data_IF_759289371495
#
_entry.id   IF_759289371495
#
_cell.length_a   1.000
_cell.length_b   1.000
_cell.length_c   1.000
_cell.angle_alpha   90.00
_cell.angle_beta   90.00
_cell.angle_gamma   90.00
#
_symmetry.space_group_name_H-M   'P 1'
#
loop_
_entity.id
_entity.type
_entity.pdbx_description
1 polymer ?
#
# COMPACT_ATOMS: atom_id res chain seq x y z
N UNK A 1 71.21 0.46 17.00
CA UNK A 1 70.54 1.90 17.20
C UNK A 1 69.29 0.77 16.89
N UNK A 2 68.16 0.83 18.00
CA UNK A 2 67.31 0.94 17.74
C UNK A 2 66.25 0.55 16.56
N UNK A 3 65.46 -0.47 17.35
CA UNK A 3 64.09 -0.98 16.66
C UNK A 3 62.97 -0.11 16.68
N UNK A 4 62.82 0.52 15.91
CA UNK A 4 61.41 1.41 15.62
C UNK A 4 60.80 1.45 14.38
N UNK A 5 60.10 -0.09 14.22
CA UNK A 5 58.72 -0.34 13.23
C UNK A 5 58.22 -1.05 13.84
N UNK A 6 57.28 -1.13 14.64
CA UNK A 6 55.97 -1.63 14.98
C UNK A 6 55.02 -1.43 15.98
N UNK A 7 54.83 0.37 16.10
CA UNK A 7 53.58 0.49 17.44
C UNK A 7 52.50 1.28 16.64
N UNK A 8 52.03 1.83 14.92
CA UNK A 8 51.57 2.33 14.44
C UNK A 8 50.54 1.58 13.86
N UNK A 9 50.74 0.10 12.91
CA UNK A 9 50.27 -0.60 12.79
C UNK A 9 49.00 -1.33 13.07
N UNK A 10 49.54 -1.57 14.66
CA UNK A 10 48.49 -2.07 15.16
C UNK A 10 47.37 -1.54 15.66
N UNK A 11 47.39 -0.45 15.69
CA UNK A 11 45.91 0.85 16.03
C UNK A 11 45.64 1.44 14.48
N UNK A 12 46.29 1.60 14.04
CA UNK A 12 45.43 1.81 12.16
C UNK A 12 44.64 0.41 12.02
N UNK A 13 44.78 -0.74 12.36
CA UNK A 13 44.11 -1.86 12.14
C UNK A 13 43.14 -1.80 12.84
N UNK A 14 43.29 -1.23 14.32
CA UNK A 14 42.23 -1.67 14.96
C UNK A 14 40.91 -0.28 15.04
N UNK A 15 41.45 1.06 14.66
CA UNK A 15 40.69 2.01 14.00
C UNK A 15 40.03 1.77 12.50
N UNK A 16 40.86 0.96 11.66
CA UNK A 16 40.07 0.33 10.67
C UNK A 16 38.44 -0.64 10.86
N UNK A 17 38.78 -1.29 11.75
CA UNK A 17 38.26 -2.63 12.21
C UNK A 17 36.66 -1.77 12.61
N UNK A 18 37.03 -0.65 13.52
CA UNK A 18 36.18 -0.02 14.39
C UNK A 18 35.56 0.55 13.62
N UNK A 19 36.04 1.59 12.84
CA UNK A 19 34.98 2.38 11.69
C UNK A 19 34.22 2.00 10.95
N UNK A 20 34.78 0.57 10.31
CA UNK A 20 34.12 -0.45 9.41
C UNK A 20 33.03 -1.08 10.61
N UNK A 21 32.90 -1.17 11.38
CA UNK A 21 31.94 -1.89 12.47
C UNK A 21 30.94 -1.22 12.92
N UNK A 22 31.31 0.06 12.92
CA UNK A 22 30.65 1.07 13.33
C UNK A 22 29.27 1.83 11.80
N UNK A 23 29.96 1.71 10.76
CA UNK A 23 29.77 1.76 9.07
C UNK A 23 28.59 0.71 8.84
N UNK A 24 28.91 -0.24 9.27
CA UNK A 24 28.28 -1.90 8.97
C UNK A 24 26.81 -1.50 9.92
N UNK A 25 26.91 -0.68 11.06
CA UNK A 25 26.07 -1.02 12.16
C UNK A 25 24.92 0.03 11.92
N UNK A 26 25.46 1.35 11.49
CA UNK A 26 24.73 2.80 10.67
C UNK A 26 24.33 2.20 9.57
N UNK A 27 24.72 1.54 8.83
CA UNK A 27 24.27 0.75 7.23
C UNK A 27 22.95 -0.01 7.74
N UNK A 28 22.60 -0.69 8.03
CA UNK A 28 21.84 -1.57 8.93
C UNK A 28 20.82 -0.87 9.63
N UNK A 29 20.92 0.14 10.65
CA UNK A 29 20.37 0.82 11.52
C UNK A 29 19.39 1.83 10.70
N UNK A 30 20.28 2.36 9.52
CA UNK A 30 19.69 3.05 8.25
C UNK A 30 18.78 2.72 7.30
N UNK A 31 18.91 1.39 6.86
CA UNK A 31 18.25 0.62 5.94
C UNK A 31 16.95 0.45 7.07
N UNK A 32 16.88 -0.03 7.87
CA UNK A 32 15.94 -0.47 8.82
C UNK A 32 14.78 0.33 9.17
N UNK A 33 15.65 1.52 9.35
CA UNK A 33 14.80 2.83 9.88
C UNK A 33 13.92 3.41 8.43
N UNK A 34 14.65 3.58 7.46
CA UNK A 34 14.23 3.66 5.85
C UNK A 34 13.22 2.65 5.23
N UNK A 35 13.34 1.58 5.83
CA UNK A 35 12.60 0.89 5.54
C UNK A 35 11.16 0.61 6.55
N UNK A 36 11.24 1.05 7.47
CA UNK A 36 9.87 1.27 8.65
C UNK A 36 9.07 2.45 8.03
N UNK A 37 9.95 3.20 8.06
CA UNK A 37 9.51 4.99 7.12
C UNK A 37 8.75 4.43 5.91
N UNK A 38 9.22 3.64 5.30
CA UNK A 38 8.28 3.82 4.05
C UNK A 38 7.26 2.08 3.51
N UNK A 39 7.11 1.83 5.03
CA UNK A 39 6.13 0.80 4.74
C UNK A 39 4.23 1.23 4.80
N UNK A 40 3.75 0.90 3.32
CA UNK A 40 2.19 1.24 3.66
C UNK A 40 1.63 1.58 4.96
N UNK A 41 0.59 2.78 5.03
CA UNK A 41 -0.15 2.54 6.72
C UNK A 41 -0.81 0.94 6.36
N UNK A 42 -1.33 0.64 7.67
CA UNK A 42 -1.85 -0.26 7.95
C UNK A 42 -2.96 -0.78 8.44
N UNK A 43 -4.40 -0.96 7.65
CA UNK A 43 -5.37 -0.62 8.27
C UNK A 43 -6.17 -1.83 8.73
N UNK A 44 -7.09 -1.39 9.69
CA UNK A 44 -7.93 -2.69 10.51
C UNK A 44 -8.38 -3.76 9.80
N UNK A 45 -8.45 -4.43 10.33
CA UNK A 45 -9.27 -5.97 9.36
C UNK A 45 -10.71 -5.92 9.78
N UNK A 46 -10.98 -4.65 10.17
CA UNK A 46 -12.75 -4.10 9.99
C UNK A 46 -13.11 -3.35 8.51
N UNK A 47 -11.67 -2.71 8.58
CA UNK A 47 -11.55 -1.76 7.35
C UNK A 47 -11.35 -2.36 6.15
N UNK A 48 -10.78 -3.47 6.25
CA UNK A 48 -10.37 -4.32 5.16
C UNK A 48 -11.14 -4.95 5.34
N UNK A 49 -12.53 -5.70 5.64
CA UNK A 49 -13.68 -6.19 5.18
C UNK A 49 -15.00 -5.20 4.77
N UNK A 50 -14.66 -4.26 5.45
CA UNK A 50 -15.79 -3.28 4.59
C UNK A 50 -14.89 -2.51 3.74
N UNK A 51 -13.40 -2.72 3.21
CA UNK A 51 -13.62 -2.35 1.75
C UNK A 51 -13.46 -3.70 0.41
N UNK A 52 -13.39 -4.88 1.45
CA UNK A 52 -13.86 -6.11 0.22
C UNK A 52 -15.49 -5.79 0.26
N UNK A 53 -16.28 -5.17 1.01
CA UNK A 53 -17.72 -5.49 0.88
C UNK A 53 -17.96 -3.69 0.54
N UNK A 54 -16.89 -2.75 -0.31
CA UNK A 54 -17.67 -1.85 -0.96
C UNK A 54 -17.07 -2.28 -2.61
N UNK A 55 -16.31 -3.02 -3.00
CA UNK A 55 -15.42 -3.98 -3.76
C UNK A 55 -16.72 -5.03 -4.20
N UNK A 56 -17.21 -5.60 -3.50
CA UNK A 56 -18.50 -6.55 -3.84
C UNK A 56 -19.85 -5.54 -4.26
N UNK A 57 -19.75 -4.95 -3.84
CA UNK A 57 -21.28 -4.02 -3.68
C UNK A 57 -21.30 -3.44 -5.77
N UNK A 58 -19.98 -3.23 -6.31
CA UNK A 58 -19.63 -2.14 -7.44
C UNK A 58 -20.07 -3.77 -8.80
N UNK A 59 -20.12 -5.39 -8.67
CA UNK A 59 -20.61 -6.18 -9.30
C UNK A 59 -21.98 -6.07 -9.04
N UNK A 60 -22.52 -5.06 -8.17
CA UNK A 60 -24.18 -5.11 -8.13
C UNK A 60 -24.71 -4.09 -8.12
N UNK A 61 -24.08 -3.55 -8.98
CA UNK A 61 -24.65 -2.01 -9.11
C UNK A 61 -25.62 -1.76 -10.33
N UNK A 62 -26.60 -0.51 -9.87
CA UNK A 62 -28.22 -0.55 -10.68
C UNK A 62 -27.32 -0.13 -11.75
N UNK A 63 -28.77 -0.76 -12.76
CA UNK A 63 -28.23 0.01 -14.38
C UNK A 63 -29.18 1.32 -14.38
N UNK A 64 -30.14 1.65 -13.63
CA UNK A 64 -30.88 3.31 -13.47
C UNK A 64 -29.86 4.20 -13.29
N UNK A 65 -29.67 5.23 -13.93
CA UNK A 65 -28.96 6.51 -14.01
C UNK A 65 -29.03 7.03 -12.51
N UNK A 66 -30.30 7.10 -12.18
CA UNK A 66 -30.74 7.88 -10.46
C UNK A 66 -30.23 6.53 -9.42
N UNK A 67 -30.52 5.18 -9.55
CA UNK A 67 -30.03 4.20 -8.50
C UNK A 67 -28.34 4.27 -8.76
N UNK A 68 -27.96 4.60 -9.75
CA UNK A 68 -26.09 4.67 -9.65
C UNK A 68 -25.82 6.03 -8.71
N UNK A 69 -26.39 6.80 -9.16
CA UNK A 69 -26.13 8.25 -7.97
C UNK A 69 -26.63 7.82 -6.55
N UNK A 70 -27.30 7.53 -6.39
CA UNK A 70 -28.08 6.67 -5.11
C UNK A 70 -26.72 5.92 -4.55
N UNK A 71 -26.63 4.85 -5.17
CA UNK A 71 -25.19 4.05 -5.42
C UNK A 71 -23.89 4.54 -4.89
N UNK A 72 -23.72 5.78 -5.35
CA UNK A 72 -22.38 6.69 -5.49
C UNK A 72 -22.65 7.12 -4.03
N UNK A 73 -23.76 7.80 -3.29
CA UNK A 73 -23.65 8.51 -2.22
C UNK A 73 -23.31 7.46 -0.85
N UNK A 74 -24.19 6.48 -1.15
CA UNK A 74 -24.20 5.65 -0.48
C UNK A 74 -22.72 4.63 -0.13
N UNK A 75 -22.27 4.47 -0.90
CA UNK A 75 -20.52 4.04 -1.17
C UNK A 75 -20.13 4.91 -0.14
N UNK A 76 -20.15 6.13 -1.24
CA UNK A 76 -18.92 7.36 -0.42
C UNK A 76 -18.90 7.38 1.40
N UNK A 77 -20.07 7.46 1.69
CA UNK A 77 -20.96 6.95 2.99
C UNK A 77 -20.52 6.13 3.89
N UNK A 78 -20.47 5.19 3.35
CA UNK A 78 -20.25 3.61 3.63
C UNK A 78 -18.36 3.41 3.93
N UNK A 79 -17.45 4.49 2.65
CA UNK A 79 -16.35 4.79 2.55
C UNK A 79 -15.48 5.59 3.62
N UNK A 80 -16.34 6.56 3.98
CA UNK A 80 -15.77 7.49 5.07
C UNK A 80 -15.70 6.57 6.48
N UNK A 81 -16.00 5.15 6.43
CA UNK A 81 -15.97 4.58 7.86
C UNK A 81 -14.35 3.65 7.46
N UNK A 82 -13.71 4.09 6.66
CA UNK A 82 -12.68 3.52 6.70
C UNK A 82 -11.59 4.51 6.96
N UNK A 83 -10.66 3.73 8.37
CA UNK A 83 -9.90 4.92 8.66
C UNK A 83 -8.33 5.18 8.14
N UNK A 84 -8.24 3.91 7.09
CA UNK A 84 -7.47 4.36 6.55
C UNK A 84 -7.54 5.18 5.57
N UNK A 85 -6.64 6.06 4.80
CA UNK A 85 -7.27 7.12 3.99
C UNK A 85 -6.91 6.21 2.29
N UNK A 86 -5.72 5.68 2.68
CA UNK A 86 -5.04 5.29 1.28
C UNK A 86 -6.29 4.14 0.85
N UNK A 87 -6.30 3.64 1.88
CA UNK A 87 -7.69 2.10 1.13
C UNK A 87 -8.49 2.48 0.97
N UNK A 88 -9.39 3.45 1.63
CA UNK A 88 -10.42 4.33 1.15
C UNK A 88 -10.23 4.86 0.05
N UNK A 89 -9.18 5.47 -0.36
CA UNK A 89 -8.50 6.02 -1.66
C UNK A 89 -8.45 5.04 -3.00
N UNK A 90 -7.78 3.83 -2.63
CA UNK A 90 -8.16 2.90 -3.84
C UNK A 90 -8.90 2.31 -4.06
N UNK A 91 -10.07 2.37 -2.94
CA UNK A 91 -11.84 2.10 -3.40
C UNK A 91 -12.34 3.00 -3.78
N UNK A 92 -12.14 3.99 -3.66
CA UNK A 92 -12.75 5.36 -4.44
C UNK A 92 -12.44 5.13 -5.98
N UNK A 93 -11.10 5.28 -6.21
CA UNK A 93 -11.02 4.72 -7.82
C UNK A 93 -11.83 3.42 -8.17
N UNK A 94 -11.44 2.44 -7.48
CA UNK A 94 -12.57 1.24 -8.21
C UNK A 94 -14.07 1.45 -7.67
N UNK A 95 -14.22 2.55 -7.22
CA UNK A 95 -15.74 2.23 -7.53
C UNK A 95 -16.08 2.88 -8.43
N UNK A 96 -15.24 4.10 -8.87
CA UNK A 96 -15.06 5.39 -9.86
C UNK A 96 -15.35 4.76 -10.66
N UNK A 97 -14.64 3.74 -11.44
CA UNK A 97 -14.65 3.02 -12.59
C UNK A 97 -15.51 2.22 -12.39
N UNK A 98 -16.44 1.21 -11.82
CA UNK A 98 -17.42 0.64 -11.80
C UNK A 98 -18.99 1.59 -12.04
N UNK A 99 -19.26 3.18 -11.13
CA UNK A 99 -19.62 3.84 -11.82
C UNK A 99 -19.40 4.99 -13.45
N UNK A 100 -18.54 4.80 -13.70
CA UNK A 100 -18.53 5.15 -15.18
C UNK A 100 -19.14 4.17 -16.11
N UNK A 101 -18.75 3.29 -15.75
CA UNK A 101 -19.13 1.72 -16.58
C UNK A 101 -20.19 1.70 -16.69
N UNK A 102 -21.27 1.51 -15.83
CA UNK A 102 -22.45 1.16 -15.32
C UNK A 102 -23.60 2.35 -16.10
N UNK A 103 -23.08 3.68 -15.86
CA UNK A 103 -23.33 4.97 -16.49
C UNK A 103 -23.14 4.75 -18.63
N UNK A 104 -22.34 4.06 -18.77
CA UNK A 104 -22.00 4.08 -19.86
C UNK A 104 -20.72 5.13 -20.52
N UNK A 105 -20.20 6.04 -19.07
CA UNK A 105 -19.38 7.31 -19.77
C UNK A 105 -18.26 6.56 -19.51
N UNK A 106 -17.78 5.95 -19.13
CA UNK A 106 -16.60 5.27 -18.66
C UNK A 106 -15.92 3.95 -19.64
N UNK A 107 -14.24 4.63 -19.69
CA UNK A 107 -13.90 2.93 -20.63
C UNK A 107 -13.67 2.33 -19.23
N UNK A 108 -13.42 0.81 -19.42
CA UNK A 108 -12.76 0.05 -18.49
C UNK A 108 -11.72 0.05 -17.53
N UNK A 109 -11.01 0.17 -17.08
CA UNK A 109 -9.62 -0.31 -16.86
C UNK A 109 -9.03 -0.83 -17.51
N UNK A 110 -7.67 -1.03 -17.92
CA UNK A 110 -6.60 -1.86 -18.19
C UNK A 110 -6.51 -2.86 -17.25
N UNK A 111 -6.44 -4.15 -17.63
CA UNK A 111 -5.87 -5.52 -16.46
C UNK A 111 -4.64 -5.22 -15.84
N UNK A 112 -3.42 -4.02 -16.29
CA UNK A 112 -2.53 -3.93 -15.45
C UNK A 112 -3.14 -2.31 -14.73
N UNK A 113 -3.86 -1.92 -14.87
CA UNK A 113 -4.21 -0.59 -14.16
C UNK A 113 -5.01 -1.37 -13.01
N UNK A 114 -6.34 -1.87 -13.15
CA UNK A 114 -6.76 -3.04 -12.20
C UNK A 114 -6.10 -3.82 -10.97
N UNK A 115 -5.15 -4.41 -11.82
CA UNK A 115 -3.95 -4.99 -10.89
C UNK A 115 -3.13 -4.22 -9.94
N UNK A 116 -2.95 -3.13 -10.52
CA UNK A 116 -1.71 -2.04 -9.93
C UNK A 116 -2.74 -0.96 -8.71
N UNK A 117 -3.72 -1.38 -8.87
CA UNK A 117 -4.68 -0.73 -7.44
C UNK A 117 -5.03 -2.03 -6.53
N UNK A 118 -5.40 -3.33 -7.58
CA UNK A 118 -5.48 -4.78 -6.27
C UNK A 118 -4.00 -4.16 -5.68
N UNK A 119 -2.75 -4.13 -5.88
CA UNK A 119 -1.51 -4.62 -5.49
C UNK A 119 -1.58 -3.53 -4.30
N UNK A 120 -1.58 -2.24 -4.67
CA UNK A 120 -1.74 -0.75 -3.61
C UNK A 120 -2.60 -1.23 -2.38
N UNK A 121 -3.80 -1.85 -2.94
CA UNK A 121 -5.23 -1.80 -1.30
C UNK A 121 -4.46 -2.78 -0.62
N UNK A 122 -4.21 -4.15 -1.69
CA UNK A 122 -3.80 -5.07 -0.63
C UNK A 122 -2.22 -5.10 0.34
N UNK A 123 -1.34 -4.09 -0.35
CA UNK A 123 -0.39 -3.14 0.84
C UNK A 123 -0.84 -3.16 1.85
N UNK A 124 -2.01 -2.51 2.39
CA UNK A 124 -2.41 -1.77 3.48
C UNK A 124 -3.10 -2.74 4.27
N UNK A 125 -3.61 -4.41 3.68
CA UNK A 125 -4.00 -5.25 4.39
C UNK A 125 -3.37 -6.64 4.87
N UNK A 126 -1.99 -6.01 4.87
CA UNK A 126 -1.32 -7.16 4.98
C UNK A 126 -1.11 -7.66 6.37
N UNK A 127 -0.96 -6.59 6.92
CA UNK A 127 -0.99 -6.77 8.79
C UNK A 127 -2.19 -7.40 9.19
N UNK A 128 -3.16 -7.19 8.69
CA UNK A 128 -4.65 -7.55 9.34
C UNK A 128 -4.94 -9.05 8.21
N UNK A 129 -3.81 -9.71 7.81
CA UNK A 129 -4.27 -10.91 6.90
C UNK A 129 -5.67 -10.93 6.06
N UNK A 130 -5.77 -10.41 5.97
CA UNK A 130 -7.18 -10.08 4.89
C UNK A 130 -6.57 -9.59 3.47
N UNK A 131 -6.96 -10.06 2.28
CA UNK A 131 -6.84 -10.13 0.81
C UNK A 131 -7.83 -9.54 0.25
N UNK A 132 -8.03 -8.55 -0.35
CA UNK A 132 -9.04 -7.84 -1.19
C UNK A 132 -9.07 -8.46 -2.66
N UNK A 133 -10.16 -9.05 -2.85
CA UNK A 133 -10.49 -9.11 -4.39
C UNK A 133 -11.09 -8.25 -5.48
N UNK A 134 -10.73 -7.91 -6.57
CA UNK A 134 -10.99 -6.95 -7.36
C UNK A 134 -11.75 -7.96 -8.69
N UNK A 135 -13.02 -7.97 -8.77
CA UNK A 135 -13.57 -8.84 -9.91
C UNK A 135 -13.15 -7.60 -11.11
N UNK A 136 -12.98 -7.98 -12.16
CA UNK A 136 -13.24 -6.97 -13.62
C UNK A 136 -13.97 -6.26 -13.74
N UNK A 137 -13.80 -5.39 -14.16
CA UNK A 137 -15.25 -4.30 -14.12
C UNK A 137 -15.31 -4.39 -15.72
N UNK A 138 -16.58 -5.04 -16.21
CA UNK A 138 -17.17 -5.74 -17.68
C UNK A 138 -16.68 -4.20 -18.28
N UNK A 139 -16.75 -4.67 -19.69
CA UNK A 139 -16.76 -4.09 -20.88
C UNK A 139 -17.78 -4.47 -21.77
#
# INVERSE_FOLDING_TARGET
MTVLARQGHNKAILFGILALALFTAVAIAGGRWWNERNQPSQASKTDCLLAQKLVDSAQKIPSEKAAIETWVKTERQLRSQIDDGYLGGNISVYNGWAALQAKGEGTPPQKKELQRLAEKANSHCSNAKVTLVFPPIAS
#
